data_IF_713471347526
#
_entry.id   IF_713471347526
#
_cell.length_a   1.000
_cell.length_b   1.000
_cell.length_c   1.000
_cell.angle_alpha   90.00
_cell.angle_beta   90.00
_cell.angle_gamma   90.00
#
_symmetry.space_group_name_H-M   'P 1'
#
loop_
_entity.id
_entity.type
_entity.pdbx_description
1 polymer ?
#
# COMPACT_ATOMS: atom_id res chain seq x y z
N UNK A 1 -38.99 -7.94 -25.41
CA UNK A 1 -39.02 -7.71 -23.94
C UNK A 1 -37.51 -7.33 -23.40
N UNK A 2 -37.26 -6.19 -23.05
CA UNK A 2 -36.30 -5.68 -22.08
C UNK A 2 -36.24 -6.23 -20.56
N UNK A 3 -35.54 -6.98 -20.32
CA UNK A 3 -35.53 -6.86 -18.61
C UNK A 3 -34.93 -5.98 -18.10
N UNK A 4 -35.51 -5.24 -16.88
CA UNK A 4 -34.45 -4.35 -16.23
C UNK A 4 -33.85 -5.23 -15.21
N UNK A 5 -32.29 -5.32 -15.53
CA UNK A 5 -31.55 -5.99 -14.26
C UNK A 5 -31.19 -5.01 -13.37
N UNK A 6 -32.03 -5.47 -11.59
CA UNK A 6 -31.47 -4.58 -10.67
C UNK A 6 -30.50 -5.22 -10.26
N UNK A 7 -29.52 -4.20 -10.16
CA UNK A 7 -28.16 -4.54 -9.57
C UNK A 7 -28.35 -5.58 -8.10
N UNK A 8 -27.80 -6.38 -8.15
CA UNK A 8 -28.18 -7.50 -6.80
C UNK A 8 -27.20 -6.64 -5.71
N UNK A 9 -27.81 -6.22 -4.32
CA UNK A 9 -26.93 -5.61 -3.33
C UNK A 9 -26.26 -6.04 -2.81
N UNK A 10 -25.74 -7.75 -3.16
CA UNK A 10 -24.72 -8.33 -2.93
C UNK A 10 -23.41 -8.26 -3.92
N UNK A 11 -23.52 -7.72 -5.14
CA UNK A 11 -22.35 -7.42 -5.96
C UNK A 11 -21.95 -6.23 -5.55
N UNK A 12 -22.62 -4.85 -5.30
CA UNK A 12 -22.35 -3.73 -4.73
C UNK A 12 -21.23 -3.81 -3.28
N UNK A 13 -21.70 -4.46 -2.71
CA UNK A 13 -21.34 -4.51 -0.99
C UNK A 13 -19.85 -5.07 -1.79
N UNK A 14 -19.48 -6.04 -2.44
CA UNK A 14 -18.22 -6.52 -2.85
C UNK A 14 -17.26 -5.55 -3.58
N UNK A 15 -18.36 -5.42 -4.37
CA UNK A 15 -17.00 -4.22 -5.23
C UNK A 15 -16.58 -3.05 -4.12
N UNK A 16 -17.32 -2.33 -3.26
CA UNK A 16 -17.09 -1.40 -2.00
C UNK A 16 -16.13 -1.87 -1.43
N UNK A 17 -16.07 -2.60 -0.83
CA UNK A 17 -15.48 -3.62 -0.03
C UNK A 17 -13.82 -3.59 -0.69
N UNK A 18 -13.78 -4.35 -1.90
CA UNK A 18 -12.81 -4.46 -3.14
C UNK A 18 -11.85 -3.01 -2.85
N UNK A 19 -13.11 -1.86 -3.47
CA UNK A 19 -12.54 -0.61 -3.39
C UNK A 19 -11.83 -0.11 -2.13
N UNK A 20 -12.68 -0.06 -1.05
CA UNK A 20 -11.96 0.23 0.26
C UNK A 20 -10.57 -0.28 0.23
N UNK A 21 -10.51 -1.70 0.18
CA UNK A 21 -9.34 -2.18 0.35
C UNK A 21 -8.23 -1.65 -0.71
N UNK A 22 -8.13 -1.20 -1.91
CA UNK A 22 -7.45 -0.95 -2.90
C UNK A 22 -7.30 0.69 -2.31
N UNK A 23 -7.98 1.77 -1.96
CA UNK A 23 -7.64 2.65 -1.24
C UNK A 23 -6.59 2.69 0.26
N UNK A 24 -7.24 1.79 0.98
CA UNK A 24 -6.26 1.32 2.16
C UNK A 24 -4.69 0.86 2.00
N UNK A 25 -4.69 0.59 0.62
CA UNK A 25 -3.07 -0.21 0.40
C UNK A 25 -2.39 0.85 -0.08
N UNK A 26 -2.83 1.99 -0.95
CA UNK A 26 -2.60 2.83 -1.89
C UNK A 26 -2.37 3.87 -0.37
N UNK A 27 -2.93 4.32 0.99
CA UNK A 27 -2.78 5.52 1.61
C UNK A 27 -1.20 4.51 2.38
N UNK A 28 -1.49 3.18 2.62
CA UNK A 28 -0.38 2.50 3.26
C UNK A 28 1.11 2.23 2.62
N UNK A 29 0.81 2.36 1.14
CA UNK A 29 2.02 2.15 0.23
C UNK A 29 2.67 3.75 0.64
N UNK A 30 1.89 4.76 -0.03
CA UNK A 30 2.27 6.04 0.07
C UNK A 30 3.24 6.48 1.85
N UNK A 31 2.17 6.04 2.74
CA UNK A 31 3.19 6.12 4.02
C UNK A 31 4.68 5.67 4.19
N UNK A 32 4.48 4.41 3.70
CA UNK A 32 5.83 3.84 3.48
C UNK A 32 6.76 4.12 3.07
N UNK A 33 6.22 4.47 1.33
CA UNK A 33 7.32 5.22 0.87
C UNK A 33 7.08 7.02 1.99
N UNK A 34 7.14 7.20 2.59
CA UNK A 34 7.33 8.77 2.87
C UNK A 34 8.14 8.29 4.04
N UNK A 35 8.32 7.39 4.73
CA UNK A 35 8.89 6.80 5.91
C UNK A 35 10.42 6.86 5.11
N UNK A 36 10.52 5.82 4.13
CA UNK A 36 11.67 5.41 3.50
C UNK A 36 12.34 6.25 2.92
N UNK A 37 11.59 7.74 2.37
CA UNK A 37 12.12 8.87 1.71
C UNK A 37 13.01 9.58 3.11
N UNK A 38 12.54 9.48 4.45
CA UNK A 38 12.67 10.34 5.50
C UNK A 38 14.13 9.38 5.78
N UNK A 39 14.31 8.47 6.38
CA UNK A 39 14.53 7.86 6.63
C UNK A 39 16.24 7.52 5.20
N UNK A 40 16.30 7.88 4.09
CA UNK A 40 17.24 8.06 3.22
C UNK A 40 17.95 9.26 2.99
N UNK A 41 16.92 10.59 4.11
CA UNK A 41 18.07 11.85 4.01
C UNK A 41 18.35 11.65 5.38
N UNK A 42 18.29 11.31 6.36
CA UNK A 42 18.71 11.18 7.70
C UNK A 42 20.06 10.76 7.41
N UNK A 43 21.04 12.19 7.31
CA UNK A 43 22.77 11.66 7.47
C UNK A 43 23.26 10.98 8.39
N UNK A 44 22.92 11.77 9.97
CA UNK A 44 23.14 11.33 11.16
C UNK A 44 22.87 9.55 11.07
N UNK A 45 21.48 9.04 10.34
CA UNK A 45 21.34 7.68 10.66
C UNK A 45 21.92 6.77 9.31
N UNK A 46 22.17 7.83 8.86
CA UNK A 46 22.63 6.65 7.08
C UNK A 46 24.32 6.52 7.65
N UNK A 47 24.62 7.31 8.82
CA UNK A 47 26.65 7.67 8.58
C UNK A 47 26.92 6.26 9.74
N UNK A 48 26.16 6.30 10.56
CA UNK A 48 25.85 5.28 11.63
C UNK A 48 25.63 4.46 11.31
N UNK A 49 24.28 3.71 10.45
CA UNK A 49 23.49 2.52 10.54
C UNK A 49 23.09 2.45 8.96
N UNK A 50 23.75 2.66 7.54
CA UNK A 50 23.81 2.38 6.64
C UNK A 50 22.99 1.05 5.97
N UNK A 51 23.55 0.24 6.74
CA UNK A 51 22.90 -1.58 6.51
C UNK A 51 21.22 -1.94 6.45
N UNK A 52 21.31 -0.90 8.17
CA UNK A 52 20.24 -0.63 8.78
C UNK A 52 19.01 -0.45 8.08
N UNK A 53 19.39 0.85 7.20
CA UNK A 53 18.09 1.86 6.48
C UNK A 53 18.20 0.98 5.19
N UNK A 54 19.14 1.08 4.54
CA UNK A 54 18.76 -0.16 3.60
C UNK A 54 17.78 -1.02 3.74
N UNK A 55 18.39 -2.11 4.03
CA UNK A 55 17.37 -3.21 4.80
C UNK A 55 15.65 -2.45 4.98
N UNK A 56 15.61 -1.57 5.78
CA UNK A 56 14.60 -1.29 6.37
C UNK A 56 13.46 -0.43 5.10
N UNK A 57 14.25 0.21 4.62
CA UNK A 57 13.52 0.77 2.98
C UNK A 57 13.17 -0.23 2.22
N UNK A 58 14.13 -1.46 2.06
CA UNK A 58 13.83 -2.54 0.70
C UNK A 58 12.36 -3.25 1.96
N UNK A 59 12.47 -3.46 2.72
CA UNK A 59 11.21 -4.17 3.85
C UNK A 59 10.02 -3.62 3.36
N UNK A 60 10.25 -1.71 3.59
CA UNK A 60 8.79 -1.03 3.18
C UNK A 60 8.37 -1.27 1.95
N UNK A 61 9.63 -1.06 0.76
CA UNK A 61 9.41 -1.17 -0.51
C UNK A 61 8.40 -2.56 -0.94
N UNK A 62 9.14 -4.02 -0.50
CA UNK A 62 8.84 -5.23 -0.88
C UNK A 62 7.47 -5.80 0.29
N UNK A 63 6.63 -5.16 0.89
CA UNK A 63 6.08 -5.18 2.00
C UNK A 63 4.76 -4.40 1.14
N UNK A 64 5.04 -3.52 1.21
CA UNK A 64 4.20 -2.27 -0.21
C UNK A 64 3.42 -2.66 -1.59
N UNK A 65 4.60 -3.72 -2.20
CA UNK A 65 3.70 -4.00 -3.08
C UNK A 65 2.65 -4.88 -2.97
N UNK A 66 2.20 -5.85 -1.99
CA UNK A 66 1.41 -6.60 -1.76
C UNK A 66 2.00 -8.05 -2.23
N UNK A 67 2.12 -9.17 -1.18
CA UNK A 67 2.16 -10.25 -1.44
C UNK A 67 1.08 -10.50 -2.72
N UNK A 68 1.15 -11.00 -4.07
CA UNK A 68 0.28 -11.12 -4.83
C UNK A 68 -0.28 -12.73 -4.35
N UNK A 69 -1.17 -12.94 -3.81
CA UNK A 69 -1.54 -14.00 -3.28
C UNK A 69 -3.08 -14.96 -3.88
#
# INVERSE_FOLDING_TARGET
MNVIKFPNPQQQQVEHSQLNHEIKNIAVRDFALKIATQLRNDDELNSRAPYLVDKVIMLLIKESRGVES
#
